data_IF_143465175445
#
_entry.id   IF_143465175445
#
_cell.length_a   1.000
_cell.length_b   1.000
_cell.length_c   1.000
_cell.angle_alpha   90.00
_cell.angle_beta   90.00
_cell.angle_gamma   90.00
#
_symmetry.space_group_name_H-M   'P 1'
#
loop_
_entity.id
_entity.type
_entity.pdbx_description
1 polymer ?
#
# COMPACT_ATOMS: atom_id res chain seq x y z
N UNK A 1 -50.11 -23.74 2.97
CA UNK A 1 -48.72 -22.54 2.46
C UNK A 1 -47.54 -23.89 1.53
N UNK A 2 -47.53 -24.93 1.47
CA UNK A 2 -46.63 -26.06 0.65
C UNK A 2 -46.94 -25.84 -0.33
N UNK A 3 -48.22 -25.38 -0.92
CA UNK A 3 -48.16 -25.88 -2.37
C UNK A 3 -47.56 -24.36 -3.34
N UNK A 4 -47.51 -23.58 -2.80
CA UNK A 4 -46.81 -22.22 -2.96
C UNK A 4 -44.93 -22.41 -3.51
N UNK A 5 -44.71 -22.76 -2.45
CA UNK A 5 -43.22 -23.01 -2.36
C UNK A 5 -42.90 -24.01 -3.15
N UNK A 6 -43.73 -25.09 -3.42
CA UNK A 6 -43.06 -25.97 -4.50
C UNK A 6 -43.61 -25.77 -5.79
N UNK A 7 -44.62 -24.58 -6.29
CA UNK A 7 -45.15 -24.08 -7.45
C UNK A 7 -43.94 -23.17 -7.72
N UNK A 8 -43.20 -22.52 -6.64
CA UNK A 8 -42.18 -21.35 -7.12
C UNK A 8 -40.76 -22.34 -7.05
N UNK A 9 -40.74 -23.69 -6.75
CA UNK A 9 -39.15 -23.93 -7.01
C UNK A 9 -39.38 -24.70 -8.61
N UNK A 10 -40.73 -25.16 -8.88
CA UNK A 10 -40.48 -26.00 -10.43
C UNK A 10 -40.67 -24.90 -11.29
N UNK A 11 -41.17 -23.54 -10.86
CA UNK A 11 -41.04 -22.41 -11.97
C UNK A 11 -39.65 -21.52 -11.87
N UNK A 12 -38.98 -22.22 -11.17
CA UNK A 12 -37.59 -21.17 -10.64
C UNK A 12 -36.56 -22.59 -11.19
N UNK A 13 -36.65 -23.86 -11.56
CA UNK A 13 -35.77 -24.63 -11.92
C UNK A 13 -35.00 -24.56 -12.80
N UNK A 14 -35.27 -24.18 -14.17
CA UNK A 14 -34.66 -23.44 -15.88
C UNK A 14 -33.91 -22.56 -14.77
N UNK A 15 -34.28 -21.67 -14.05
CA UNK A 15 -33.58 -20.07 -14.45
C UNK A 15 -32.25 -20.44 -13.13
N UNK A 16 -32.95 -21.21 -12.04
CA UNK A 16 -31.50 -21.77 -11.14
C UNK A 16 -30.46 -22.44 -11.89
N UNK A 17 -31.10 -23.44 -12.54
CA UNK A 17 -29.67 -24.15 -13.34
C UNK A 17 -28.59 -23.25 -14.51
N UNK A 18 -29.59 -22.29 -15.07
CA UNK A 18 -28.70 -21.12 -15.66
C UNK A 18 -27.54 -20.80 -15.12
N UNK A 19 -27.97 -19.73 -13.93
CA UNK A 19 -27.04 -18.90 -13.09
C UNK A 19 -25.95 -19.59 -12.19
N UNK A 20 -26.49 -21.15 -12.26
CA UNK A 20 -25.10 -21.89 -11.39
C UNK A 20 -24.30 -22.59 -12.56
N UNK A 21 -24.83 -22.31 -13.63
CA UNK A 21 -23.93 -22.88 -14.45
C UNK A 21 -22.71 -21.52 -14.90
N UNK A 22 -23.03 -20.51 -15.19
CA UNK A 22 -22.68 -18.90 -15.11
C UNK A 22 -21.56 -18.97 -14.13
N UNK A 23 -22.43 -19.19 -13.24
CA UNK A 23 -21.24 -19.45 -11.34
C UNK A 23 -20.29 -20.02 -12.32
N UNK A 24 -20.23 -21.35 -11.98
CA UNK A 24 -19.25 -22.40 -12.27
C UNK A 24 -18.39 -22.10 -13.17
N UNK A 25 -18.75 -21.41 -14.66
CA UNK A 25 -18.04 -20.94 -15.45
C UNK A 25 -17.11 -20.03 -15.54
N UNK A 26 -17.44 -19.37 -14.02
CA UNK A 26 -16.69 -17.65 -13.61
C UNK A 26 -16.01 -17.66 -12.58
N UNK A 27 -15.94 -19.09 -11.77
CA UNK A 27 -15.87 -19.08 -10.46
C UNK A 27 -14.23 -18.52 -10.13
N UNK A 28 -13.18 -18.80 -11.41
CA UNK A 28 -11.91 -17.89 -10.76
C UNK A 28 -11.75 -17.13 -10.97
N UNK A 29 -12.62 -16.31 -11.84
CA UNK A 29 -12.56 -14.61 -12.43
C UNK A 29 -12.51 -13.56 -10.69
N UNK A 30 -13.30 -13.91 -9.96
CA UNK A 30 -12.81 -12.83 -8.98
C UNK A 30 -11.25 -13.16 -8.05
N UNK A 31 -10.96 -14.40 -7.75
CA UNK A 31 -9.28 -14.55 -7.79
C UNK A 31 -8.53 -14.00 -8.59
N UNK A 32 -8.64 -14.43 -9.93
CA UNK A 32 -7.53 -14.13 -10.94
C UNK A 32 -7.52 -12.29 -10.94
N UNK A 33 -8.68 -11.46 -10.55
CA UNK A 33 -8.58 -10.27 -10.61
C UNK A 33 -7.91 -9.57 -9.55
N UNK A 34 -8.43 -10.06 -8.44
CA UNK A 34 -7.29 -9.60 -6.93
C UNK A 34 -5.90 -10.11 -7.92
N UNK A 35 -5.62 -11.13 -7.74
CA UNK A 35 -3.63 -11.51 -8.40
C UNK A 35 -3.35 -10.66 -9.28
N UNK A 36 -4.35 -10.86 -10.99
CA UNK A 36 -3.60 -9.78 -11.54
C UNK A 36 -3.53 -8.26 -10.87
N UNK A 37 -4.75 -7.57 -10.18
CA UNK A 37 -4.60 -6.57 -9.42
C UNK A 37 -2.85 -6.34 -8.82
N UNK A 38 -2.50 -7.26 -8.34
CA UNK A 38 -1.30 -7.22 -7.71
C UNK A 38 -0.13 -7.79 -7.85
N UNK A 39 -0.41 -8.06 -8.75
CA UNK A 39 0.99 -7.92 -10.17
C UNK A 39 0.76 -6.81 -10.87
N UNK A 40 -0.13 -6.33 -11.36
CA UNK A 40 0.03 -4.31 -11.63
C UNK A 40 0.88 -3.75 -10.70
N UNK A 41 0.72 -3.89 -9.53
CA UNK A 41 1.26 -3.04 -8.50
C UNK A 41 2.31 -3.18 -8.58
N UNK A 42 2.99 -4.88 -8.51
CA UNK A 42 4.38 -5.43 -8.46
C UNK A 42 5.27 -4.82 -9.58
N UNK A 43 4.60 -4.44 -11.11
CA UNK A 43 5.19 -3.97 -11.93
C UNK A 43 4.97 -2.29 -12.43
N UNK A 44 4.63 -2.18 -11.72
CA UNK A 44 4.56 -0.51 -11.34
C UNK A 44 5.63 -0.03 -10.56
N UNK A 45 5.67 -0.53 -9.24
CA UNK A 45 6.93 -0.86 -8.43
C UNK A 45 8.20 -0.42 -8.93
N UNK A 46 8.46 -1.90 -9.59
CA UNK A 46 9.42 -2.36 -10.61
C UNK A 46 10.23 -1.48 -11.63
N UNK A 47 9.10 -1.09 -12.31
CA UNK A 47 9.02 0.16 -13.55
C UNK A 47 9.39 1.33 -12.73
N UNK A 48 9.25 2.05 -11.77
CA UNK A 48 9.19 3.10 -10.73
C UNK A 48 10.74 3.03 -10.26
N UNK A 49 11.28 2.07 -9.81
CA UNK A 49 12.52 1.90 -9.19
C UNK A 49 13.93 1.35 -10.59
N UNK A 50 13.33 0.78 -11.40
CA UNK A 50 14.11 0.70 -12.93
C UNK A 50 14.34 2.59 -13.17
N UNK A 51 13.32 2.80 -13.19
CA UNK A 51 13.40 4.35 -13.63
C UNK A 51 14.27 5.31 -13.02
N UNK A 52 14.22 4.70 -11.47
CA UNK A 52 15.49 5.43 -10.94
C UNK A 52 16.92 5.25 -11.34
N UNK A 53 17.11 3.79 -11.50
CA UNK A 53 18.25 2.94 -11.83
C UNK A 53 18.73 3.89 -13.10
N UNK A 54 17.77 3.56 -14.42
CA UNK A 54 18.25 3.98 -15.54
C UNK A 54 18.80 5.30 -15.33
N UNK A 55 17.80 6.62 -14.48
CA UNK A 55 18.27 7.71 -14.10
C UNK A 55 20.01 7.76 -13.77
N UNK A 56 20.43 6.75 -12.85
CA UNK A 56 21.50 6.96 -12.09
C UNK A 56 22.73 6.16 -13.48
N UNK A 57 22.46 5.27 -14.06
CA UNK A 57 23.48 5.02 -14.93
C UNK A 57 23.65 5.77 -16.11
N UNK A 58 22.59 6.44 -16.58
CA UNK A 58 22.38 7.67 -17.44
C UNK A 58 23.41 8.83 -17.17
N UNK A 59 23.50 9.29 -15.88
CA UNK A 59 24.60 9.76 -15.36
C UNK A 59 26.22 9.70 -15.25
N UNK A 60 26.18 8.52 -15.04
CA UNK A 60 27.41 7.61 -15.07
C UNK A 60 27.83 7.12 -16.55
N UNK A 61 27.13 7.06 -17.01
CA UNK A 61 27.53 6.55 -18.93
C UNK A 61 27.87 8.34 -19.46
N UNK A 62 27.30 9.29 -18.92
CA UNK A 62 27.71 11.08 -19.31
C UNK A 62 29.06 11.14 -18.69
N UNK A 63 29.00 10.92 -17.96
CA UNK A 63 30.75 11.49 -16.77
C UNK A 63 31.60 10.54 -17.94
N UNK A 64 31.48 9.26 -17.60
CA UNK A 64 32.42 8.41 -18.22
C UNK A 64 32.31 8.19 -19.75
N UNK A 65 31.72 9.12 -20.69
CA UNK A 65 31.46 9.12 -21.74
C UNK A 65 32.56 10.89 -22.03
N UNK A 66 32.41 11.68 -21.09
CA UNK A 66 32.95 13.00 -21.20
C UNK A 66 34.67 13.11 -20.76
N UNK A 67 34.73 11.64 -19.99
CA UNK A 67 36.30 11.13 -19.77
C UNK A 67 36.97 10.95 -20.64
N UNK A 68 36.46 9.66 -21.47
CA UNK A 68 36.61 9.41 -22.41
C UNK A 68 37.14 10.09 -23.49
N UNK A 69 35.84 11.00 -23.71
CA UNK A 69 36.37 11.56 -25.06
C UNK A 69 37.15 13.04 -24.95
N UNK A 70 37.80 13.62 -23.29
CA UNK A 70 38.80 14.64 -22.79
C UNK A 70 40.15 14.10 -23.11
N UNK A 71 40.21 12.37 -22.37
CA UNK A 71 41.20 11.94 -23.20
C UNK A 71 41.52 11.81 -24.15
N UNK A 72 41.00 11.11 -25.33
CA UNK A 72 41.32 11.32 -26.56
C UNK A 72 41.71 12.32 -27.31
N UNK A 73 40.81 13.21 -26.87
CA UNK A 73 40.83 14.36 -27.70
C UNK A 73 42.27 15.67 -27.15
N UNK A 74 42.75 15.11 -25.95
CA UNK A 74 43.75 15.80 -25.22
C UNK A 74 45.17 15.76 -25.79
N UNK A 75 45.45 16.39 -26.78
CA UNK A 75 46.58 16.92 -27.63
C UNK A 75 47.48 17.29 -26.85
N UNK A 76 47.58 17.95 -25.92
CA UNK A 76 48.65 18.45 -24.65
C UNK A 76 49.10 16.99 -24.02
N UNK A 77 48.07 16.25 -23.29
CA UNK A 77 48.27 15.03 -22.78
C UNK A 77 49.10 13.98 -23.85
N UNK A 78 48.56 14.16 -25.03
CA UNK A 78 49.07 12.82 -26.07
C UNK A 78 50.84 13.40 -26.32
N UNK A 79 50.80 14.46 -26.10
CA UNK A 79 52.70 15.19 -26.22
C UNK A 79 53.29 14.87 -25.12
N UNK A 80 53.00 15.17 -23.59
CA UNK A 80 53.33 14.63 -22.77
C UNK A 80 53.80 13.29 -22.71
N UNK A 81 52.91 12.25 -22.41
CA UNK A 81 53.16 10.90 -22.54
C UNK A 81 54.30 10.52 -23.88
N UNK A 82 54.24 11.23 -25.49
CA UNK A 82 54.74 10.98 -25.99
C UNK A 82 56.45 11.91 -25.35
N UNK A 83 56.67 12.60 -24.92
CA UNK A 83 58.28 12.88 -24.66
C UNK A 83 58.83 12.39 -23.06
N UNK A 84 57.69 11.67 -22.56
CA UNK A 84 58.36 9.83 -21.89
C UNK A 84 58.36 8.77 -22.51
N UNK A 85 58.91 9.49 -24.15
CA UNK A 85 59.22 7.90 -24.90
C UNK A 85 58.05 6.83 -24.79
N UNK A 86 59.00 5.42 -25.44
CA UNK A 86 58.02 4.55 -25.39
C UNK A 86 57.30 3.75 -24.47
N UNK A 87 57.78 4.37 -23.31
CA UNK A 87 57.14 3.37 -22.33
C UNK A 87 55.69 4.28 -21.98
N UNK A 88 55.76 5.82 -22.21
CA UNK A 88 54.94 6.84 -21.92
C UNK A 88 53.70 6.88 -22.90
N UNK A 89 54.17 6.47 -23.99
CA UNK A 89 53.43 6.17 -25.10
C UNK A 89 52.44 4.58 -24.91
N UNK A 90 52.63 4.04 -24.49
CA UNK A 90 52.23 2.50 -24.11
C UNK A 90 51.06 2.87 -22.51
N UNK A 91 51.34 3.72 -22.43
CA UNK A 91 50.81 4.01 -20.88
C UNK A 91 49.47 4.71 -20.94
N UNK A 92 49.58 6.03 -22.66
CA UNK A 92 48.77 6.55 -22.75
C UNK A 92 47.50 5.39 -23.36
N UNK A 93 48.32 4.70 -24.09
CA UNK A 93 47.62 3.73 -24.69
C UNK A 93 46.47 3.11 -23.97
N UNK A 94 47.39 2.06 -22.84
CA UNK A 94 46.52 1.57 -21.80
C UNK A 94 45.52 2.03 -21.13
N UNK A 95 45.73 3.49 -20.91
CA UNK A 95 44.53 4.01 -20.28
C UNK A 95 43.84 4.96 -21.09
N UNK A 96 43.48 5.11 -22.36
CA UNK A 96 42.73 5.23 -23.17
C UNK A 96 41.70 4.21 -23.55
N UNK A 97 42.05 2.70 -23.54
CA UNK A 97 41.98 1.82 -23.56
C UNK A 97 40.95 1.58 -22.59
N UNK A 98 41.31 1.32 -20.99
CA UNK A 98 40.48 1.52 -19.81
C UNK A 98 39.19 2.81 -19.88
N UNK A 99 39.38 3.99 -20.28
CA UNK A 99 38.45 5.23 -20.38
C UNK A 99 37.40 4.28 -21.51
N UNK A 100 37.78 3.64 -22.45
CA UNK A 100 36.76 3.43 -23.94
C UNK A 100 36.00 1.85 -22.77
N UNK A 101 36.60 0.90 -22.02
CA UNK A 101 36.08 0.02 -21.94
C UNK A 101 34.99 0.51 -20.23
N UNK A 102 35.74 1.30 -19.36
CA UNK A 102 34.36 1.79 -18.52
C UNK A 102 33.63 2.71 -19.29
N UNK A 103 33.52 3.47 -20.17
CA UNK A 103 32.17 3.80 -21.18
C UNK A 103 31.32 2.74 -21.57
N UNK A 104 32.10 1.63 -22.13
CA UNK A 104 31.16 1.00 -23.05
C UNK A 104 30.33 0.15 -22.15
N UNK A 105 31.05 -0.15 -20.61
CA UNK A 105 30.40 -0.94 -19.87
C UNK A 105 29.20 -0.32 -19.08
N UNK A 106 29.28 0.92 -19.10
CA UNK A 106 28.80 1.96 -18.60
C UNK A 106 27.93 1.67 -18.90
N UNK A 107 27.39 2.07 -21.08
CA UNK A 107 26.44 1.94 -21.74
C UNK A 107 25.87 1.02 -22.27
N UNK A 108 26.36 -0.16 -22.07
CA UNK A 108 25.54 -1.60 -21.94
C UNK A 108 25.05 -1.75 -20.99
N UNK A 109 25.34 -1.37 -19.94
CA UNK A 109 24.68 -1.67 -18.41
C UNK A 109 23.11 -0.48 -18.34
N UNK A 110 23.43 0.41 -19.01
CA UNK A 110 22.23 1.45 -19.32
C UNK A 110 21.39 0.91 -19.75
N UNK A 111 21.90 0.38 -21.45
CA UNK A 111 20.93 -0.50 -22.18
C UNK A 111 20.20 -1.63 -21.92
N UNK A 112 20.80 -2.37 -21.30
CA UNK A 112 20.45 -3.48 -20.60
C UNK A 112 19.42 -3.66 -19.36
N UNK A 113 19.30 -2.32 -18.92
CA UNK A 113 18.03 -1.53 -17.66
C UNK A 113 17.03 -1.14 -18.59
N UNK A 114 17.47 -0.13 -19.40
CA UNK A 114 16.50 0.21 -20.79
C UNK A 114 15.43 -0.90 -21.00
N UNK A 115 16.40 -1.39 -21.64
CA UNK A 115 15.70 -2.76 -22.57
C UNK A 115 14.46 -3.44 -21.50
N UNK A 116 15.06 -4.24 -19.99
CA UNK A 116 14.34 -4.57 -18.57
C UNK A 116 13.03 -3.65 -18.45
N UNK A 117 13.17 -2.24 -18.36
CA UNK A 117 11.88 -1.15 -18.42
C UNK A 117 11.41 -1.87 -19.60
N UNK A 118 11.53 -1.54 -20.42
CA UNK A 118 10.60 -2.24 -21.33
C UNK A 118 9.77 -3.26 -21.61
N UNK A 119 10.73 -4.29 -21.33
CA UNK A 119 10.16 -5.35 -21.46
C UNK A 119 8.53 -5.52 -20.17
N UNK A 120 9.32 -4.80 -19.22
CA UNK A 120 8.20 -4.27 -17.69
C UNK A 120 7.02 -3.61 -17.87
N UNK A 121 7.68 -2.78 -18.93
CA UNK A 121 6.24 -1.67 -19.18
C UNK A 121 5.76 -2.52 -20.34
N UNK A 122 5.67 -3.47 -21.41
CA UNK A 122 4.66 -4.51 -22.51
C UNK A 122 4.02 -5.32 -21.35
N UNK A 123 4.93 -5.82 -19.90
CA UNK A 123 4.22 -6.64 -19.42
C UNK A 123 3.00 -6.06 -19.06
N UNK A 124 3.22 -4.99 -18.10
CA UNK A 124 2.36 -4.09 -17.89
C UNK A 124 0.65 -4.03 -18.51
N UNK A 125 1.20 -3.42 -19.56
CA UNK A 125 0.28 -3.31 -20.92
C UNK A 125 -0.79 -4.46 -21.11
N UNK A 126 -0.15 -5.80 -20.75
CA UNK A 126 -0.49 -6.54 -21.35
C UNK A 126 -1.47 -6.86 -20.00
N UNK A 127 -1.12 -6.89 -18.84
CA UNK A 127 -1.81 -7.07 -17.70
C UNK A 127 -3.00 -6.18 -17.53
N UNK A 128 -2.63 -5.00 -17.43
CA UNK A 128 -4.04 -4.34 -17.85
C UNK A 128 -5.20 -4.39 -18.70
N UNK A 129 -5.07 -5.13 -20.18
CA UNK A 129 -5.44 -5.43 -21.17
C UNK A 129 -6.23 -6.67 -20.26
N UNK A 130 -5.59 -7.38 -19.69
CA UNK A 130 -6.46 -8.49 -18.90
C UNK A 130 -7.18 -8.24 -17.67
N UNK A 131 -6.81 -7.28 -16.92
CA UNK A 131 -7.43 -6.74 -16.10
C UNK A 131 -9.35 -6.36 -16.85
N UNK A 132 -9.05 -5.71 -17.91
CA UNK A 132 -10.35 -5.55 -18.24
C UNK A 132 -11.21 -6.57 -18.81
N UNK A 133 -10.82 -7.74 -19.21
CA UNK A 133 -11.36 -9.15 -19.12
C UNK A 133 -11.66 -9.82 -18.34
N UNK A 134 -10.85 -9.59 -16.87
CA UNK A 134 -11.37 -10.57 -15.66
C UNK A 134 -12.19 -9.63 -14.72
N UNK A 135 -12.49 -7.97 -15.24
CA UNK A 135 -13.25 -7.44 -15.22
C UNK A 135 -14.79 -7.76 -15.29
N UNK A 136 -14.69 -7.78 -16.68
CA UNK A 136 -16.30 -8.17 -17.04
C UNK A 136 -16.05 -9.39 -16.79
N UNK A 137 -15.71 -10.65 -16.66
CA UNK A 137 -16.51 -12.14 -16.19
C UNK A 137 -16.19 -11.52 -15.04
N UNK A 138 -15.75 -11.15 -13.70
CA UNK A 138 -16.27 -10.87 -12.16
C UNK A 138 -17.79 -9.61 -12.57
N UNK A 139 -17.66 -9.34 -13.36
CA UNK A 139 -19.57 -8.39 -13.43
C UNK A 139 -20.51 -9.86 -13.41
N UNK A 140 -19.85 -10.30 -14.62
CA UNK A 140 -21.24 -11.23 -15.41
C UNK A 140 -21.08 -12.20 -13.51
N UNK A 141 -19.83 -12.90 -12.80
CA UNK A 141 -20.20 -13.64 -12.14
C UNK A 141 -21.11 -12.64 -11.03
N UNK A 142 -20.64 -11.54 -10.80
CA UNK A 142 -21.63 -10.84 -9.35
C UNK A 142 -22.61 -10.73 -10.22
N UNK A 143 -23.13 -10.03 -11.62
CA UNK A 143 -24.87 -10.12 -11.79
C UNK A 143 -25.28 -11.74 -11.37
N UNK A 144 -24.72 -13.11 -12.14
CA UNK A 144 -25.38 -14.30 -11.61
C UNK A 144 -25.60 -14.61 -10.12
N UNK A 145 -24.79 -14.07 -9.87
CA UNK A 145 -24.98 -13.88 -8.16
C UNK A 145 -25.77 -13.42 -7.40
N UNK A 146 -25.94 -12.05 -7.81
CA UNK A 146 -27.21 -11.56 -7.22
C UNK A 146 -28.01 -11.83 -7.77
N UNK A 147 -28.91 -12.11 -9.06
CA UNK A 147 -29.80 -12.75 -9.41
C UNK A 147 -30.24 -14.01 -9.20
N UNK A 148 -29.49 -14.94 -8.61
CA UNK A 148 -29.32 -16.19 -7.77
C UNK A 148 -29.69 -15.71 -6.35
N UNK A 149 -29.48 -14.75 -5.93
CA UNK A 149 -29.52 -14.30 -4.39
C UNK A 149 -31.78 -13.68 -4.11
N UNK A 150 -31.42 -13.30 -5.55
CA UNK A 150 -33.14 -12.23 -5.91
C UNK A 150 -33.85 -13.80 -5.68
N UNK A 151 -33.43 -14.39 -6.59
CA UNK A 151 -34.63 -15.71 -6.74
C UNK A 151 -34.24 -16.86 -5.70
N UNK A 152 -34.04 -16.86 -5.05
CA UNK A 152 -33.67 -17.52 -3.61
C UNK A 152 -34.70 -16.73 -2.40
N UNK A 153 -34.39 -15.41 -2.33
CA UNK A 153 -34.47 -14.13 -1.77
C UNK A 153 -36.79 -14.81 -2.13
N UNK A 154 -37.21 -14.56 -3.41
CA UNK A 154 -38.43 -14.43 -3.30
C UNK A 154 -39.16 -15.96 -3.47
N UNK A 155 -38.20 -17.35 -3.39
CA UNK A 155 -39.16 -18.44 -2.96
C UNK A 155 -38.78 -18.92 -1.60
N UNK A 156 -37.76 -17.92 -0.95
CA UNK A 156 -37.88 -18.66 0.86
C UNK A 156 -38.01 -17.31 1.28
N UNK A 157 -38.88 -16.20 0.65
CA UNK A 157 -39.43 -14.81 1.39
C UNK A 157 -40.50 -15.41 2.74
N UNK A 158 -40.29 -15.80 3.80
CA UNK A 158 -41.00 -16.15 5.05
C UNK A 158 -40.59 -17.54 5.51
N UNK A 159 -41.58 -17.99 6.12
CA UNK A 159 -41.30 -19.38 6.93
C UNK A 159 -41.26 -20.55 6.33
N UNK A 160 -40.14 -21.39 6.09
CA UNK A 160 -40.37 -22.08 5.14
C UNK A 160 -39.96 -23.86 5.93
N UNK A 161 -41.09 -24.01 6.51
CA UNK A 161 -41.52 -24.94 7.56
C UNK A 161 -41.55 -26.84 6.37
N UNK A 162 -41.72 -26.09 5.01
CA UNK A 162 -41.50 -27.78 4.54
C UNK A 162 -39.47 -27.51 4.29
N UNK A 163 -39.14 -27.01 4.33
CA UNK A 163 -37.39 -27.10 4.10
C UNK A 163 -37.18 -27.10 5.52
N UNK A 164 -36.77 -28.23 6.55
CA UNK A 164 -36.03 -28.51 7.75
C UNK A 164 -34.97 -27.66 7.65
N UNK A 165 -34.45 -26.28 8.70
CA UNK A 165 -33.17 -25.89 9.02
C UNK A 165 -33.22 -24.59 8.37
N UNK A 166 -33.71 -24.72 7.00
CA UNK A 166 -33.74 -23.61 6.43
C UNK A 166 -33.68 -22.18 7.15
N UNK A 167 -34.94 -22.01 7.29
CA UNK A 167 -34.59 -20.59 8.63
C UNK A 167 -34.10 -20.34 9.50
N UNK A 168 -33.25 -21.53 9.86
CA UNK A 168 -32.70 -21.45 11.17
C UNK A 168 -30.94 -20.98 10.31
N UNK A 169 -30.73 -21.61 9.35
CA UNK A 169 -29.54 -21.59 8.44
C UNK A 169 -29.66 -19.82 7.71
N UNK A 170 -30.58 -19.42 7.45
CA UNK A 170 -30.77 -18.26 7.11
C UNK A 170 -30.64 -17.04 8.41
N UNK A 171 -31.22 -17.50 9.63
CA UNK A 171 -30.76 -16.35 10.45
C UNK A 171 -29.24 -16.61 10.87
N UNK A 172 -28.58 -17.56 10.42
CA UNK A 172 -27.42 -17.63 10.73
C UNK A 172 -26.69 -17.47 10.01
N UNK A 173 -26.70 -16.84 8.69
CA UNK A 173 -26.21 -16.00 7.78
C UNK A 173 -26.38 -14.79 7.91
N UNK A 174 -27.44 -14.32 8.02
CA UNK A 174 -27.83 -13.03 8.85
C UNK A 174 -27.02 -12.35 9.72
N UNK A 175 -26.76 -13.26 11.03
CA UNK A 175 -26.09 -12.78 11.90
C UNK A 175 -25.16 -12.97 11.68
N UNK A 176 -23.91 -14.10 10.54
CA UNK A 176 -22.67 -13.86 9.70
C UNK A 176 -22.29 -12.50 9.05
N UNK A 177 -23.19 -12.49 8.18
CA UNK A 177 -23.12 -11.37 7.64
C UNK A 177 -23.17 -9.66 8.70
N UNK A 178 -23.85 -9.21 9.54
CA UNK A 178 -23.68 -8.83 10.34
C UNK A 178 -22.46 -8.63 10.79
N UNK A 179 -21.99 -9.62 11.31
CA UNK A 179 -20.70 -9.50 12.37
C UNK A 179 -19.77 -9.33 11.64
N UNK A 180 -19.16 -9.98 9.79
CA UNK A 180 -18.35 -9.69 8.95
C UNK A 180 -18.40 -7.87 8.78
N UNK A 181 -19.60 -7.50 8.39
CA UNK A 181 -19.76 -6.36 8.03
C UNK A 181 -19.24 -5.48 9.71
N UNK A 182 -19.49 -5.61 10.96
CA UNK A 182 -18.79 -4.91 11.58
C UNK A 182 -17.26 -5.22 12.29
N UNK A 183 -16.64 -6.17 11.83
CA UNK A 183 -15.67 -6.56 11.74
C UNK A 183 -14.42 -5.75 10.69
N UNK A 184 -15.40 -5.21 9.36
CA UNK A 184 -14.48 -5.14 8.59
C UNK A 184 -14.68 -3.85 8.87
N UNK A 185 -15.76 -3.01 9.44
CA UNK A 185 -15.74 -1.44 9.92
C UNK A 185 -14.66 -1.05 11.43
N UNK A 186 -14.73 -2.28 11.74
CA UNK A 186 -13.52 -2.16 12.93
C UNK A 186 -12.28 -2.21 12.43
N UNK A 187 -12.12 -3.27 11.05
CA UNK A 187 -10.64 -3.21 10.39
C UNK A 187 -10.45 -1.77 9.85
N UNK A 188 -11.35 -1.55 9.03
CA UNK A 188 -11.02 0.12 8.44
C UNK A 188 -10.05 1.49 9.38
N UNK A 189 -11.27 1.31 10.62
CA UNK A 189 -10.75 1.93 12.01
C UNK A 189 -9.56 1.68 12.29
N UNK A 190 -8.74 0.39 12.76
CA UNK A 190 -7.50 0.28 13.34
C UNK A 190 -6.47 0.61 11.73
N UNK A 191 -6.73 0.52 10.78
CA UNK A 191 -6.12 1.07 9.25
C UNK A 191 -5.85 2.26 9.47
N UNK A 192 -7.15 3.19 9.73
CA UNK A 192 -6.65 4.63 9.42
C UNK A 192 -6.06 5.09 10.48
N UNK A 193 -6.19 4.33 11.99
CA UNK A 193 -5.29 5.16 13.20
C UNK A 193 -4.02 4.51 12.62
N UNK A 194 -3.49 3.14 12.29
CA UNK A 194 -1.79 2.79 12.09
C UNK A 194 -1.90 4.10 10.71
N UNK A 195 -1.99 4.54 9.84
CA UNK A 195 -1.92 5.18 8.58
C UNK A 195 -1.54 6.54 9.33
N UNK A 196 -2.60 7.05 9.99
CA UNK A 196 -2.60 8.65 10.53
C UNK A 196 -1.32 8.41 12.08
N UNK A 197 -0.99 7.38 12.67
CA UNK A 197 0.27 7.29 13.56
C UNK A 197 1.23 7.46 12.85
N UNK A 198 1.33 6.52 11.49
CA UNK A 198 2.81 6.68 10.64
C UNK A 198 3.26 7.73 10.14
N UNK A 199 2.35 8.88 9.61
CA UNK A 199 2.04 10.28 9.14
C UNK A 199 2.45 11.29 10.24
N UNK A 200 1.90 10.89 11.25
CA UNK A 200 2.28 11.77 12.82
C UNK A 200 4.34 11.74 12.65
N UNK A 201 4.28 10.14 12.61
CA UNK A 201 5.45 9.95 12.67
C UNK A 201 6.60 10.78 11.74
N UNK A 202 6.08 10.38 10.31
CA UNK A 202 6.74 11.04 9.12
C UNK A 202 6.91 12.60 9.61
N UNK A 203 5.68 13.38 10.16
CA UNK A 203 6.01 14.60 10.40
C UNK A 203 6.64 15.11 11.50
N UNK A 204 6.95 14.36 13.09
CA UNK A 204 7.75 14.23 13.73
C UNK A 204 9.39 14.09 13.09
N UNK A 205 9.14 13.13 12.52
CA UNK A 205 10.76 13.47 11.82
C UNK A 205 11.74 14.24 10.82
N UNK A 206 10.38 14.79 10.49
CA UNK A 206 10.88 16.24 9.12
C UNK A 206 11.13 17.14 10.64
N UNK A 207 10.74 17.27 11.46
CA UNK A 207 10.06 18.47 12.69
C UNK A 207 12.16 18.14 13.41
N UNK A 208 12.23 16.87 13.44
CA UNK A 208 13.48 16.67 14.19
C UNK A 208 14.85 16.79 13.60
N UNK A 209 14.49 17.06 12.04
CA UNK A 209 15.96 17.27 11.62
C UNK A 209 15.84 18.84 11.03
N UNK A 210 14.62 19.61 11.01
CA UNK A 210 14.88 21.05 10.78
C UNK A 210 15.11 21.55 11.98
N UNK A 211 14.98 20.76 13.44
CA UNK A 211 15.15 21.27 14.60
C UNK A 211 16.74 21.37 14.46
N UNK A 212 17.21 19.71 14.36
CA UNK A 212 18.86 19.59 14.47
C UNK A 212 19.68 20.43 13.50
N UNK A 213 19.16 20.89 12.40
CA UNK A 213 19.28 21.83 11.32
C UNK A 213 19.81 23.47 12.36
N UNK A 214 18.52 24.09 12.76
CA UNK A 214 18.45 24.62 13.86
C UNK A 214 19.48 24.83 15.02
N UNK A 215 19.72 23.52 15.67
CA UNK A 215 21.07 23.97 16.57
C UNK A 215 21.94 23.63 15.86
N UNK A 216 22.02 23.26 14.78
CA UNK A 216 24.16 23.37 13.92
C UNK A 216 24.04 24.93 13.97
N UNK A 217 23.26 25.56 13.23
CA UNK A 217 22.89 27.16 13.01
C UNK A 217 23.28 27.44 14.18
N UNK A 218 22.58 27.61 15.76
CA UNK A 218 22.80 28.46 16.63
C UNK A 218 24.09 27.85 17.31
N UNK A 219 24.59 26.92 16.79
CA UNK A 219 26.28 27.00 17.34
C UNK A 219 27.13 27.54 16.50
N UNK A 220 26.98 28.38 15.32
CA UNK A 220 27.69 28.79 14.12
C UNK A 220 27.47 30.49 14.73
N UNK A 221 26.51 30.72 15.62
CA UNK A 221 25.84 32.26 15.70
C UNK A 221 26.90 32.68 16.95
N UNK A 222 27.36 31.28 18.07
CA UNK A 222 27.79 31.49 19.12
C UNK A 222 29.35 32.04 18.88
N UNK A 223 29.95 31.36 17.68
CA UNK A 223 31.37 31.97 17.75
C UNK A 223 31.62 33.28 16.67
N UNK A 224 30.42 33.92 16.29
CA UNK A 224 30.22 35.25 15.78
C UNK A 224 29.11 35.43 14.76
N UNK A 225 28.14 34.83 14.67
CA UNK A 225 27.33 34.99 13.55
C UNK A 225 26.64 36.45 13.35
N UNK A 226 26.69 36.60 12.20
CA UNK A 226 25.92 38.01 12.19
C UNK A 226 24.17 37.99 11.55
N UNK A 227 23.69 38.77 11.56
CA UNK A 227 21.95 39.10 11.37
C UNK A 227 21.78 37.50 10.15
N UNK A 228 22.74 36.91 9.35
CA UNK A 228 21.84 36.33 8.18
C UNK A 228 22.32 34.70 8.99
N UNK A 229 22.84 34.41 10.27
CA UNK A 229 22.44 32.87 10.42
C UNK A 229 21.09 33.02 11.75
N UNK A 230 20.76 34.42 12.16
CA UNK A 230 19.90 34.52 12.93
C UNK A 230 18.22 34.15 11.76
N UNK A 231 18.59 34.58 11.00
CA UNK A 231 17.22 34.21 10.01
C UNK A 231 17.18 32.60 9.65
N UNK A 232 18.31 31.84 9.01
CA UNK A 232 18.03 30.59 8.75
C UNK A 232 17.58 30.15 10.08
N UNK A 233 18.13 30.67 11.40
CA UNK A 233 17.31 29.30 12.56
C UNK A 233 16.54 29.53 12.63
N UNK A 234 15.32 30.80 12.23
CA UNK A 234 14.21 31.29 12.55
C UNK A 234 13.53 30.56 11.03
N UNK A 235 14.18 30.35 9.86
CA UNK A 235 13.07 29.60 9.28
C UNK A 235 13.32 27.81 9.50
N UNK A 236 14.58 27.31 9.86
CA UNK A 236 14.59 26.59 10.09
C UNK A 236 13.49 25.89 11.61
N UNK A 237 13.29 26.69 12.30
CA UNK A 237 12.71 26.66 13.67
C UNK A 237 11.37 26.95 13.28
N UNK A 238 10.56 27.07 12.38
CA UNK A 238 9.55 27.57 11.99
C UNK A 238 8.79 26.47 11.02
N UNK A 239 9.74 26.19 10.83
CA UNK A 239 9.50 24.62 9.67
C UNK A 239 9.41 22.94 10.71
N UNK A 240 10.11 23.06 11.82
CA UNK A 240 9.89 22.19 12.73
C UNK A 240 8.55 22.38 13.38
N UNK A 241 8.22 23.90 13.70
CA UNK A 241 6.64 24.28 14.62
C UNK A 241 5.63 23.36 13.42
N UNK A 242 5.63 23.50 11.79
CA UNK A 242 4.99 23.45 11.09
C UNK A 242 5.23 21.70 10.65
N UNK A 243 5.95 20.86 11.29
CA UNK A 243 6.23 19.61 11.35
C UNK A 243 5.35 18.96 12.81
N UNK A 244 5.67 19.91 13.77
CA UNK A 244 4.62 19.48 15.07
C UNK A 244 3.38 19.57 14.61
N UNK A 245 2.89 20.42 14.65
CA UNK A 245 1.45 21.11 14.08
C UNK A 245 1.01 19.72 13.48
N UNK A 246 1.31 19.58 12.42
CA UNK A 246 1.04 18.77 11.42
C UNK A 246 1.05 17.23 11.63
N UNK A 247 1.92 16.74 12.83
CA UNK A 247 2.12 15.61 13.55
C UNK A 247 0.68 15.94 14.46
N UNK A 248 0.65 16.87 14.97
CA UNK A 248 -0.36 16.64 16.03
C UNK A 248 -1.79 16.52 15.60
N UNK A 249 -1.94 17.29 14.48
CA UNK A 249 -3.26 17.03 13.50
C UNK A 249 -3.49 15.40 13.23
N UNK A 250 -2.31 15.13 12.82
CA UNK A 250 -2.58 13.34 12.24
C UNK A 250 -3.15 12.81 13.91
N UNK A 251 -2.07 13.45 14.81
CA UNK A 251 -2.46 12.27 16.14
C UNK A 251 -3.64 12.36 16.41
N UNK A 252 -4.63 13.05 16.47
CA UNK A 252 -6.28 13.71 16.78
C UNK A 252 -6.80 12.70 15.79
N UNK A 253 -6.10 12.72 14.60
CA UNK A 253 -7.09 11.93 13.57
C UNK A 253 -6.76 9.99 14.27
N UNK A 254 -5.43 9.90 15.15
CA UNK A 254 -5.38 8.72 14.91
C UNK A 254 -6.45 8.26 16.34
N UNK A 255 -6.42 9.41 17.15
CA UNK A 255 -7.22 9.24 18.07
C UNK A 255 -8.99 8.89 18.10
N UNK A 256 -9.48 9.78 16.81
CA UNK A 256 -10.93 9.86 16.39
C UNK A 256 -10.83 8.06 15.93
N UNK A 257 -10.18 7.88 15.38
CA UNK A 257 -10.35 6.51 14.51
C UNK A 257 -10.29 5.05 15.86
N UNK A 258 -9.01 5.47 16.84
CA UNK A 258 -8.93 4.58 18.19
C UNK A 258 -9.07 5.54 18.95
N UNK A 259 -9.99 5.83 20.51
CA UNK A 259 -9.80 5.99 21.22
C UNK A 259 -9.10 6.12 22.82
N UNK A 260 -8.54 4.65 22.32
CA UNK A 260 -7.46 4.25 23.05
C UNK A 260 -5.79 4.55 23.18
N UNK A 261 -5.84 5.01 22.03
CA UNK A 261 -4.86 5.44 21.56
C UNK A 261 -4.20 7.15 23.00
N UNK A 262 -2.99 6.67 23.80
CA UNK A 262 -2.93 7.71 24.54
C UNK A 262 -2.32 8.80 23.82
N UNK A 263 -2.72 10.49 24.23
CA UNK A 263 -1.94 11.28 23.46
C UNK A 263 -0.15 11.42 23.81
N UNK A 264 0.51 12.04 22.57
CA UNK A 264 1.93 12.13 22.53
C UNK A 264 1.93 12.71 24.19
N UNK A 265 3.39 12.13 24.74
CA UNK A 265 3.82 13.44 26.14
C UNK A 265 4.41 14.07 25.99
N UNK A 266 4.38 14.83 26.71
CA UNK A 266 5.08 16.05 26.77
C UNK A 266 5.20 17.24 25.81
N UNK A 267 4.00 17.12 24.79
CA UNK A 267 3.63 18.01 23.18
C UNK A 267 2.17 17.96 24.11
N UNK A 268 1.89 18.56 25.31
CA UNK A 268 0.52 19.29 25.38
C UNK A 268 -0.05 19.59 25.22
N UNK A 269 -1.44 18.93 24.44
CA UNK A 269 -2.39 19.74 24.21
C UNK A 269 -3.92 19.75 24.93
N UNK A 270 -3.91 21.22 25.62
CA UNK A 270 -4.61 21.48 26.45
C UNK A 270 -5.48 22.41 25.32
N UNK A 271 -7.27 22.28 25.25
CA UNK A 271 -7.91 22.69 24.10
C UNK A 271 -7.58 24.54 24.16
N UNK A 272 -7.99 24.54 22.97
CA UNK A 272 -7.41 25.71 21.94
C UNK A 272 -6.45 26.62 21.93
N UNK A 273 -5.86 26.20 20.84
CA UNK A 273 -4.81 27.13 20.30
C UNK A 273 -3.57 27.85 20.68
N UNK A 274 -3.26 26.80 22.16
CA UNK A 274 -1.85 27.05 22.06
C UNK A 274 -1.09 26.43 22.68
N UNK A 275 -0.59 25.33 21.95
CA UNK A 275 0.12 24.06 21.59
C UNK A 275 1.54 24.46 21.49
N UNK A 276 1.50 25.11 19.94
CA UNK A 276 2.66 25.58 19.60
C UNK A 276 3.60 26.51 20.36
N UNK A 277 2.89 26.90 21.13
CA UNK A 277 3.57 28.52 22.54
C UNK A 277 4.26 28.09 23.16
N UNK A 278 4.10 26.60 23.71
CA UNK A 278 4.78 25.94 25.16
C UNK A 278 6.00 25.53 24.73
N UNK A 279 6.07 25.12 23.43
CA UNK A 279 7.44 24.32 22.83
C UNK A 279 8.25 25.77 22.13
N UNK A 280 7.42 26.25 21.37
CA UNK A 280 8.34 27.61 20.63
C UNK A 280 8.34 28.89 20.64
N UNK A 281 7.01 29.25 21.64
CA UNK A 281 7.43 30.57 21.81
C UNK A 281 8.27 31.66 22.95
N UNK A 282 8.25 30.45 23.58
CA UNK A 282 9.30 30.96 24.88
C UNK A 282 10.68 30.91 23.86
N UNK A 283 11.10 29.72 22.68
CA UNK A 283 12.04 30.00 22.15
C UNK A 283 12.92 31.43 21.73
N UNK A 284 12.30 32.28 20.88
CA UNK A 284 12.35 33.17 20.42
C UNK A 284 12.39 34.14 20.98
N UNK A 285 12.72 34.73 22.41
CA UNK A 285 12.91 35.73 23.38
C UNK A 285 13.91 35.98 24.04
N UNK A 286 15.13 35.17 23.92
CA UNK A 286 15.68 35.18 25.35
C UNK A 286 16.92 34.93 25.15
N UNK A 287 18.29 35.42 25.39
CA UNK A 287 19.64 34.56 25.22
C UNK A 287 20.06 33.57 26.00
N UNK A 288 18.67 32.60 26.40
CA UNK A 288 19.23 31.34 26.83
C UNK A 288 18.79 30.62 25.59
N UNK A 289 18.53 30.65 24.27
CA UNK A 289 17.95 30.07 23.23
C UNK A 289 18.53 28.91 23.16
N UNK A 290 19.24 28.55 22.60
CA UNK A 290 20.54 27.36 22.46
C UNK A 290 19.84 25.99 23.74
N UNK A 291 20.34 26.26 25.13
CA UNK A 291 19.78 25.35 25.78
C UNK A 291 18.01 24.78 25.79
N UNK A 292 17.13 26.18 25.42
CA UNK A 292 15.73 25.74 25.06
C UNK A 292 15.89 25.00 23.86
N UNK A 293 16.64 25.44 22.97
CA UNK A 293 16.38 24.67 21.32
C UNK A 293 16.47 23.00 21.88
N UNK A 294 17.98 23.00 22.86
CA UNK A 294 18.01 21.76 22.81
C UNK A 294 17.37 20.77 23.80
N UNK A 295 16.55 21.07 24.72
CA UNK A 295 15.67 20.80 25.57
C UNK A 295 14.28 20.54 24.32
N UNK A 296 14.22 21.03 23.76
CA UNK A 296 12.84 21.24 22.74
C UNK A 296 13.26 20.08 21.88
N UNK A 297 14.57 19.40 21.19
CA UNK A 297 14.47 18.71 20.14
C UNK A 297 15.00 17.44 21.24
N UNK A 298 15.26 17.58 22.42
CA UNK A 298 15.04 16.08 23.31
C UNK A 298 13.72 15.25 23.36
N UNK A 299 12.60 16.39 24.22
CA UNK A 299 11.23 16.54 23.88
C UNK A 299 10.68 16.10 22.55
N UNK A 300 11.31 16.02 21.39
CA UNK A 300 10.84 15.69 20.26
C UNK A 300 11.03 14.61 20.01
N UNK A 301 11.93 14.04 20.48
CA UNK A 301 13.01 12.89 20.50
C UNK A 301 12.28 11.58 21.17
N UNK A 302 11.63 12.22 22.49
CA UNK A 302 10.98 11.42 23.06
C UNK A 302 9.59 10.90 22.55
N UNK A 303 8.71 12.46 21.73
CA UNK A 303 7.86 12.26 21.01
C UNK A 303 7.81 10.93 19.71
N UNK A 304 9.06 11.33 19.31
CA UNK A 304 9.13 10.28 18.12
C UNK A 304 9.23 8.81 18.50
N UNK A 305 9.91 8.73 19.82
CA UNK A 305 10.16 7.08 20.54
C UNK A 305 8.60 6.69 20.78
N UNK A 306 8.31 7.52 21.48
CA UNK A 306 6.50 7.38 21.56
C UNK A 306 5.62 6.96 20.48
N UNK A 307 5.63 8.05 19.87
CA UNK A 307 5.01 7.63 18.29
C UNK A 307 5.00 6.38 17.43
N UNK A 308 6.71 5.93 17.77
CA UNK A 308 7.06 4.45 16.92
C UNK A 308 6.40 3.18 17.68
N UNK A 309 6.51 3.61 19.19
CA UNK A 309 5.98 2.40 20.14
C UNK A 309 4.43 2.34 19.82
N UNK A 310 3.54 3.36 19.91
CA UNK A 310 2.01 3.56 19.72
C UNK A 310 1.90 3.20 17.65
N UNK A 311 2.53 3.38 16.94
CA UNK A 311 2.53 2.87 15.59
C UNK A 311 2.60 1.20 15.73
N UNK A 312 3.88 0.70 16.36
CA UNK A 312 4.10 -0.57 16.57
C UNK A 312 2.95 -1.53 17.10
N UNK A 313 2.48 -1.07 18.06
CA UNK A 313 0.89 -1.26 18.87
C UNK A 313 -0.14 -1.16 17.71
N UNK A 314 -0.04 -0.40 17.34
CA UNK A 314 -1.66 -0.18 16.66
C UNK A 314 -1.51 -1.31 15.30
N UNK A 315 0.01 -1.09 14.58
CA UNK A 315 -0.08 -2.02 13.71
C UNK A 315 -0.55 -4.18 14.25
N UNK A 316 -0.06 -4.43 15.44
CA UNK A 316 -0.91 -5.18 15.84
C UNK A 316 -2.14 -5.30 15.98
N UNK A 317 -2.40 -4.03 16.54
CA UNK A 317 -4.41 -4.23 16.57
C UNK A 317 -4.74 -4.43 14.95
N UNK A 318 -4.00 -3.46 14.63
CA UNK A 318 -4.82 -3.52 12.84
C UNK A 318 -5.13 -5.40 12.26
N UNK A 319 -3.62 -5.74 12.74
CA UNK A 319 -3.14 -7.14 12.35
C UNK A 319 -4.29 -7.97 12.55
N UNK A 320 -4.65 -7.79 14.44
CA UNK A 320 -5.72 -8.97 14.81
C UNK A 320 -7.35 -8.39 14.85
N UNK A 321 -7.46 -7.20 14.09
CA UNK A 321 -8.49 -7.10 13.72
C UNK A 321 -9.17 -7.52 11.90
N UNK A 322 -7.81 -7.32 11.21
CA UNK A 322 -7.87 -8.01 9.66
C UNK A 322 -7.78 -9.81 9.72
N UNK A 323 -7.47 -10.06 10.65
CA UNK A 323 -7.86 -11.32 11.46
C UNK A 323 -9.29 -11.94 11.46
N UNK A 324 -9.79 -11.26 12.68
CA UNK A 324 -10.91 -11.39 13.17
C UNK A 324 -12.00 -11.06 11.70
N UNK A 325 -11.64 -9.87 11.22
CA UNK A 325 -12.66 -9.90 9.52
C UNK A 325 -12.21 -10.78 8.80
N UNK A 326 -11.22 -11.52 8.47
CA UNK A 326 -11.02 -13.11 7.48
C UNK A 326 -11.97 -13.73 8.31
N UNK A 327 -11.99 -14.18 9.87
CA UNK A 327 -12.75 -15.26 10.08
C UNK A 327 -14.46 -14.90 9.85
N UNK A 328 -14.33 -13.84 9.66
CA UNK A 328 -16.07 -13.65 9.79
C UNK A 328 -16.67 -13.58 8.28
N UNK A 329 -15.62 -13.44 7.39
CA UNK A 329 -15.78 -13.61 6.34
C UNK A 329 -15.50 -15.25 5.69
N UNK A 330 -14.89 -15.86 6.58
CA UNK A 330 -15.16 -17.71 6.17
C UNK A 330 -16.82 -17.77 7.03
N UNK A 331 -16.84 -17.74 7.63
CA UNK A 331 -18.24 -17.73 9.10
C UNK A 331 -19.03 -17.56 7.83
N UNK A 332 -19.35 -16.27 6.95
CA UNK A 332 -19.92 -15.94 6.30
C UNK A 332 -20.21 -16.70 4.59
N UNK A 333 -18.92 -17.08 4.54
CA UNK A 333 -18.90 -18.15 3.29
C UNK A 333 -19.41 -19.33 3.57
N UNK A 334 -19.33 -20.11 4.73
CA UNK A 334 -19.40 -21.30 5.40
C UNK A 334 -20.88 -21.18 5.11
N UNK A 335 -21.73 -20.70 5.87
CA UNK A 335 -22.83 -20.33 6.11
C UNK A 335 -23.93 -20.31 5.40
N UNK A 336 -23.20 -19.53 3.75
CA UNK A 336 -23.94 -19.63 2.42
C UNK A 336 -23.93 -20.73 2.19
N UNK A 337 -23.06 -21.29 1.79
CA UNK A 337 -22.82 -22.72 1.01
C UNK A 337 -23.48 -23.65 1.84
N UNK A 338 -23.92 -23.50 3.27
CA UNK A 338 -24.75 -24.58 3.53
C UNK A 338 -25.92 -24.37 3.33
N UNK A 339 -26.49 -23.42 3.39
CA UNK A 339 -28.19 -22.43 3.61
C UNK A 339 -28.38 -22.89 1.70
N UNK A 340 -27.13 -22.47 0.73
CA UNK A 340 -27.44 -22.67 -0.85
C UNK A 340 -27.53 -24.68 -0.64
N UNK A 341 -26.85 -25.71 -0.14
CA UNK A 341 -27.16 -26.63 -0.21
C UNK A 341 -28.49 -27.66 0.30
N UNK A 342 -28.68 -27.12 1.06
CA UNK A 342 -30.34 -27.31 1.72
C UNK A 342 -31.55 -26.40 0.98
N UNK A 343 -31.31 -25.04 0.54
CA UNK A 343 -31.98 -24.99 -0.78
C UNK A 343 -32.04 -25.27 -2.28
N UNK A 344 -30.73 -25.94 -2.53
CA UNK A 344 -30.31 -26.87 -3.54
C UNK A 344 -31.04 -28.29 -3.47
N UNK A 345 -30.96 -29.01 -2.06
CA UNK A 345 -31.71 -30.24 -1.62
C UNK A 345 -33.40 -29.88 -1.89
N UNK A 346 -33.70 -28.76 -1.60
CA UNK A 346 -35.22 -28.64 -1.80
C UNK A 346 -35.54 -28.44 -3.02
N UNK A 347 -34.92 -28.13 -4.34
CA UNK A 347 -35.42 -27.99 -5.42
C UNK A 347 -35.37 -29.73 -6.05
N UNK A 348 -34.37 -30.26 -5.39
CA UNK A 348 -34.28 -31.36 -6.08
C UNK A 348 -35.72 -32.42 -5.67
N UNK A 349 -35.97 -32.29 -4.25
CA UNK A 349 -36.94 -32.44 -3.95
C UNK A 349 -38.07 -32.50 -4.34
N UNK A 350 -38.52 -30.87 -4.53
CA UNK A 350 -40.06 -30.73 -4.51
C UNK A 350 -40.04 -30.41 -6.28
N UNK A 351 -38.37 -30.27 -7.10
CA UNK A 351 -39.08 -29.42 -8.70
C UNK A 351 -38.82 -31.06 -10.12
N UNK A 352 -38.21 -31.78 -9.18
CA UNK A 352 -38.01 -33.19 -10.37
C UNK A 352 -36.92 -32.81 -11.41
N UNK A 353 -36.20 -33.77 -11.84
CA UNK A 353 -35.45 -33.82 -12.96
C UNK A 353 -34.22 -32.22 -12.94
N UNK A 354 -34.34 -31.54 -11.95
CA UNK A 354 -33.92 -30.21 -11.80
C UNK A 354 -32.52 -30.25 -10.71
N UNK A 355 -31.78 -30.88 -10.10
CA UNK A 355 -30.96 -31.14 -9.80
C UNK A 355 -29.96 -30.24 -10.06
N UNK A 356 -29.35 -28.97 -9.25
CA UNK A 356 -28.08 -28.22 -9.47
C UNK A 356 -26.78 -29.32 -9.21
N UNK A 357 -25.92 -29.60 -10.34
CA UNK A 357 -24.62 -29.98 -10.12
C UNK A 357 -24.02 -29.75 -8.19
N UNK A 358 -24.13 -30.07 -7.41
CA UNK A 358 -22.95 -30.05 -6.18
C UNK A 358 -22.14 -28.80 -6.82
N UNK A 359 -21.96 -27.72 -5.58
CA UNK A 359 -21.31 -26.66 -5.88
C UNK A 359 -20.01 -26.96 -5.23
N UNK A 360 -19.09 -28.07 -6.34
CA UNK A 360 -17.64 -28.43 -6.16
C UNK A 360 -17.15 -26.36 -6.12
N UNK A 361 -16.99 -26.23 -5.00
CA UNK A 361 -15.39 -25.14 -4.45
C UNK A 361 -14.31 -25.55 -5.19
N UNK A 362 -14.22 -25.12 -6.38
CA UNK A 362 -13.04 -25.42 -7.20
C UNK A 362 -11.50 -24.81 -6.46
N UNK A 363 -11.30 -26.17 -5.47
CA UNK A 363 -9.67 -25.40 -4.88
C UNK A 363 -8.94 -25.77 -6.07
N UNK A 364 -8.54 -24.95 -7.16
CA UNK A 364 -7.65 -25.44 -8.37
C UNK A 364 -6.74 -24.39 -8.27
N UNK A 365 -5.64 -24.41 -6.90
CA UNK A 365 -4.44 -23.78 -7.45
C UNK A 365 -3.90 -23.79 -8.66
N UNK A 366 -3.80 -22.78 -9.26
CA UNK A 366 -3.17 -22.81 -10.54
C UNK A 366 -1.92 -21.91 -10.24
N UNK A 367 -0.60 -22.66 -9.89
CA UNK A 367 0.40 -21.46 -9.54
C UNK A 367 0.88 -20.75 -10.37
N UNK A 368 1.59 -19.57 -10.23
CA UNK A 368 1.94 -19.07 -11.51
C UNK A 368 2.69 -19.42 -12.60
N UNK A 369 2.82 -18.96 -13.67
CA UNK A 369 3.70 -19.38 -14.84
C UNK A 369 5.23 -19.05 -14.61
N UNK A 370 6.13 -20.15 -13.96
CA UNK A 370 7.17 -19.91 -13.51
C UNK A 370 8.24 -19.36 -14.92
N UNK A 371 8.02 -17.99 -14.53
CA UNK A 371 9.42 -16.93 -15.92
C UNK A 371 10.30 -16.08 -15.14
#
# INVERSE_FOLDING_TARGET
MGSRLIESLQHAAGRNQELLTILSQTDNAPTALKQNTTYITDLQTRIADTDKEIKRLHRITEDERKDHIKYEESTFTRYMYKLRGKKGEAAFAAKANKEEKEFVEAWQKERETQESHMELTAALKAAENEQHRLQAETARHDQAQGELDRLYSSIFDGPTPEVPGEDQLESSLQRNKRWADSSIQHQNLQRRAAEALNATLQCLQRANRDMAEAIDMSRWDMFGGGTFVDMMERDALSKAQVGVSEALRHMDEARRCQPAIPPLHNINIDNGHMISDVLFDNIFSDMAQHDRIKNSAAQLQMAIKQCTELLEKQKRTYRDAAAQSAQANEATNAARLELQRIRAEAFERFAGQGAPPSFQASVQYVPPPAY
#
